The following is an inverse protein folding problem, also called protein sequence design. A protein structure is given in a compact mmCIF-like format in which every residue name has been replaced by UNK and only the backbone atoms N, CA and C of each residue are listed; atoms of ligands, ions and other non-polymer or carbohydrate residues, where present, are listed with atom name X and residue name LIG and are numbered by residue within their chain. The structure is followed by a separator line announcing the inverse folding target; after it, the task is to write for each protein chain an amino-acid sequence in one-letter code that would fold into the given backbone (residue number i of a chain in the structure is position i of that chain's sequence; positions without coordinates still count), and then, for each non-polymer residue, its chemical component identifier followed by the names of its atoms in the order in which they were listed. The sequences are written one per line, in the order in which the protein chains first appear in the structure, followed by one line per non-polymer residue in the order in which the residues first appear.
data_IF_399869536377
#
_entry.id   IF_399869536377
#
_cell.length_a   1.000
_cell.length_b   1.000
_cell.length_c   1.000
_cell.angle_alpha   90.00
_cell.angle_beta   90.00
_cell.angle_gamma   90.00
#
_symmetry.space_group_name_H-M   'P 1'
#
loop_
_entity.id
_entity.type
_entity.pdbx_description
1 polymer ?
#
# COMPACT_ATOMS: atom_id res chain seq x y z
N UNK A 1 -16.50 11.39 14.90
CA UNK A 1 -15.25 10.49 14.62
C UNK A 1 -14.62 10.68 16.16
N UNK A 2 -14.15 11.18 16.92
CA UNK A 2 -13.71 11.67 18.09
C UNK A 2 -14.23 10.02 19.32
N UNK A 3 -15.55 10.40 19.24
CA UNK A 3 -16.38 9.44 19.84
C UNK A 3 -16.46 8.02 19.42
N UNK A 4 -15.82 7.47 18.89
CA UNK A 4 -15.81 6.05 18.29
C UNK A 4 -14.32 5.58 18.80
N UNK A 5 -13.71 6.19 19.78
CA UNK A 5 -12.50 5.52 20.91
C UNK A 5 -12.48 6.17 21.77
N UNK A 6 -12.49 5.67 23.25
CA UNK A 6 -12.26 6.22 24.49
C UNK A 6 -11.51 7.89 23.99
N UNK A 7 -10.30 7.29 23.74
CA UNK A 7 -8.67 8.67 23.74
C UNK A 7 -9.19 9.24 22.74
N UNK A 8 -10.32 9.61 22.30
CA UNK A 8 -10.56 10.66 20.95
C UNK A 8 -9.68 10.48 19.90
N UNK A 9 -9.37 11.77 19.33
CA UNK A 9 -8.23 11.57 18.25
C UNK A 9 -7.02 11.28 18.21
N UNK A 10 -6.33 11.68 19.59
CA UNK A 10 -4.93 11.48 20.13
C UNK A 10 -4.95 9.60 19.98
N UNK A 11 -5.75 8.72 20.29
CA UNK A 11 -6.13 7.42 20.07
C UNK A 11 -6.12 7.07 18.38
N UNK A 12 -7.39 7.78 17.67
CA UNK A 12 -7.15 7.04 16.56
C UNK A 12 -6.00 7.53 15.70
N UNK A 13 -5.50 8.58 16.00
CA UNK A 13 -3.66 9.08 15.39
C UNK A 13 -2.59 7.88 14.89
N UNK A 14 -3.04 7.70 16.54
CA UNK A 14 -1.78 6.47 17.20
C UNK A 14 -2.82 5.27 16.32
N UNK A 15 -3.42 4.89 16.20
CA UNK A 15 -4.34 2.90 15.91
C UNK A 15 -3.37 3.35 14.43
N UNK A 16 -4.29 4.21 13.71
CA UNK A 16 -4.02 4.64 12.14
C UNK A 16 -2.12 4.40 12.14
N UNK A 17 -1.63 5.32 12.80
CA UNK A 17 -0.08 5.36 12.83
C UNK A 17 0.76 3.26 12.63
N UNK A 18 -0.15 3.38 13.86
CA UNK A 18 0.50 1.87 13.85
C UNK A 18 0.03 0.82 13.27
N UNK A 19 -1.06 0.75 12.24
CA UNK A 19 -1.38 0.13 11.33
C UNK A 19 -0.44 0.24 10.03
N UNK A 20 -0.06 1.62 9.71
CA UNK A 20 0.50 1.93 9.11
C UNK A 20 2.26 1.32 8.81
N UNK A 21 2.53 1.59 10.08
CA UNK A 21 3.93 0.80 10.79
C UNK A 21 4.09 -0.29 10.26
N UNK A 22 2.95 -1.35 10.79
CA UNK A 22 2.66 -2.77 10.27
C UNK A 22 2.98 -2.97 8.73
N UNK A 23 1.61 -1.93 8.54
CA UNK A 23 1.55 -2.29 6.79
C UNK A 23 3.41 -2.07 6.10
N UNK A 24 3.68 -1.28 6.83
CA UNK A 24 5.14 -0.94 6.11
C UNK A 24 6.47 -2.18 5.91
N UNK A 25 5.99 -2.53 7.62
CA UNK A 25 7.33 -3.69 7.99
C UNK A 25 7.08 -4.62 7.20
N UNK A 26 5.38 -5.38 6.88
CA UNK A 26 5.19 -6.63 6.43
C UNK A 26 5.77 -6.44 4.96
N UNK A 27 5.11 -5.21 4.29
CA UNK A 27 5.23 -5.42 2.94
C UNK A 27 7.04 -5.01 2.55
N UNK A 28 7.92 -4.39 3.46
CA UNK A 28 9.41 -4.39 3.12
C UNK A 28 10.23 -5.89 3.18
N UNK A 29 9.48 -6.82 4.39
CA UNK A 29 9.82 -7.80 4.60
C UNK A 29 9.12 -9.03 3.21
N UNK A 30 8.14 -8.66 3.24
CA UNK A 30 7.26 -9.19 1.97
C UNK A 30 7.78 -9.57 0.65
N UNK A 31 8.85 -8.38 0.22
CA UNK A 31 9.62 -7.87 -1.20
C UNK A 31 11.01 -7.64 -1.21
N UNK A 32 11.24 -8.28 -0.17
CA UNK A 32 12.85 -7.89 0.54
C UNK A 32 13.38 -6.47 -0.08
N UNK A 33 12.24 -5.24 0.25
CA UNK A 33 12.69 -3.91 0.11
C UNK A 33 13.68 -3.02 1.92
N UNK A 34 13.84 -2.59 1.20
CA UNK A 34 14.72 -1.51 2.35
C UNK A 34 13.44 -0.17 2.97
N UNK A 35 13.40 -0.31 3.86
CA UNK A 35 12.41 0.75 5.12
C UNK A 35 12.22 2.03 4.12
N UNK A 36 11.84 2.55 3.34
CA UNK A 36 11.77 3.71 2.38
C UNK A 36 11.89 5.55 3.09
N UNK A 37 11.48 4.96 4.30
CA UNK A 37 11.64 6.00 5.43
C UNK A 37 11.52 5.73 6.97
N UNK A 38 12.42 6.22 8.16
CA UNK A 38 12.33 6.17 9.63
C UNK A 38 10.87 6.17 9.89
N UNK A 39 10.51 5.43 11.08
CA UNK A 39 9.17 5.53 11.47
C UNK A 39 9.06 6.95 11.94
N UNK A 40 9.64 7.92 12.80
CA UNK A 40 9.55 9.11 12.85
C UNK A 40 8.72 9.84 11.58
N UNK A 41 8.81 9.85 10.49
CA UNK A 41 8.32 9.89 9.15
C UNK A 41 6.72 9.72 8.92
N UNK A 42 6.93 8.61 9.72
CA UNK A 42 5.48 7.73 9.14
C UNK A 42 3.94 7.91 9.84
N UNK A 43 2.94 9.27 9.01
CA UNK A 43 1.64 9.20 9.91
C UNK A 43 1.23 8.13 9.84
N UNK A 44 -0.49 8.05 9.38
CA UNK A 44 -1.20 7.23 8.78
C UNK A 44 -1.14 6.71 7.40
N UNK A 45 -0.08 7.12 6.75
CA UNK A 45 -0.01 6.49 5.47
C UNK A 45 1.70 6.41 5.03
N UNK A 46 1.94 5.50 4.63
CA UNK A 46 2.81 5.09 4.06
C UNK A 46 3.22 4.44 2.27
N UNK A 47 4.08 4.78 1.88
CA UNK A 47 4.20 4.84 0.18
C UNK A 47 5.76 3.81 0.14
N UNK A 48 5.09 2.66 -0.30
CA UNK A 48 6.09 1.78 0.17
C UNK A 48 7.03 0.81 -1.58
N UNK A 49 8.04 1.11 -1.91
CA UNK A 49 8.40 0.47 -3.31
C UNK A 49 8.11 -0.66 -3.37
N UNK A 50 7.47 -1.38 -4.29
CA UNK A 50 7.41 -2.62 -5.21
C UNK A 50 8.62 -2.88 -6.23
N UNK A 51 9.31 -3.98 -6.44
CA UNK A 51 9.75 -4.39 -7.66
C UNK A 51 9.62 -3.89 -9.03
N UNK A 52 10.65 -3.33 -9.63
CA UNK A 52 10.45 -2.61 -10.79
C UNK A 52 9.39 -3.42 -11.82
N UNK A 53 8.59 -2.64 -12.35
CA UNK A 53 7.53 -3.74 -13.42
C UNK A 53 8.46 -4.24 -14.42
N UNK A 54 8.19 -4.82 -15.31
CA UNK A 54 8.26 -5.91 -16.64
C UNK A 54 7.71 -5.00 -18.03
N UNK A 55 8.49 -5.00 -18.69
CA UNK A 55 8.08 -4.43 -20.13
C UNK A 55 8.28 -2.81 -20.45
N UNK A 56 7.00 -2.15 -21.32
CA UNK A 56 7.12 -0.93 -21.74
C UNK A 56 6.07 -0.51 -20.46
N UNK A 57 6.16 1.22 -20.49
CA UNK A 57 5.19 1.95 -19.47
C UNK A 57 4.40 1.73 -19.88
N UNK A 58 2.89 1.87 -19.54
CA UNK A 58 1.47 1.43 -19.83
C UNK A 58 0.90 2.81 -20.36
N UNK A 59 0.48 2.61 -21.67
CA UNK A 59 -0.68 4.16 -21.64
C UNK A 59 -1.20 4.66 -20.56
N UNK A 60 -1.33 6.15 -19.98
CA UNK A 60 -2.10 6.33 -18.67
C UNK A 60 -3.43 6.41 -19.45
N UNK A 61 -4.32 5.67 -18.40
CA UNK A 61 -5.69 5.80 -18.70
C UNK A 61 -6.39 6.89 -18.35
N UNK A 62 -7.53 6.98 -18.82
CA UNK A 62 -8.85 8.60 -18.28
C UNK A 62 -8.45 8.67 -16.65
N UNK A 63 -8.48 6.86 -16.30
CA UNK A 63 -8.83 6.99 -14.49
C UNK A 63 -6.98 7.18 -14.44
N UNK A 64 -6.37 7.38 -14.93
CA UNK A 64 -4.93 6.99 -14.75
C UNK A 64 -4.62 5.55 -13.45
N UNK A 65 -5.68 4.45 -13.68
CA UNK A 65 -5.80 3.19 -12.84
C UNK A 65 -4.50 2.39 -14.03
N UNK A 66 -3.83 1.78 -13.10
CA UNK A 66 -3.04 0.90 -13.65
C UNK A 66 -3.64 -0.52 -14.10
N UNK A 67 -3.29 -1.84 -14.77
CA UNK A 67 -3.78 -2.67 -14.72
C UNK A 67 -3.92 -4.09 -13.24
N UNK A 68 -2.71 -3.33 -12.86
CA UNK A 68 -2.57 -3.91 -11.21
C UNK A 68 -4.14 -3.45 -9.99
N UNK A 69 -4.06 -2.18 -10.00
CA UNK A 69 -5.13 -1.90 -9.60
C UNK A 69 -6.53 -2.64 -9.66
N UNK A 70 -6.72 -2.36 -11.21
CA UNK A 70 -7.93 -2.94 -11.65
C UNK A 70 -8.11 -4.72 -11.16
N UNK A 71 -7.00 -5.38 -11.31
CA UNK A 71 -6.93 -6.71 -10.87
C UNK A 71 -6.86 -6.92 -9.23
N UNK A 72 -6.70 -6.25 -8.49
CA UNK A 72 -6.63 -5.53 -7.21
C UNK A 72 -7.91 -5.66 -6.83
N UNK A 73 -8.93 -4.86 -7.16
CA UNK A 73 -10.07 -4.21 -6.82
C UNK A 73 -11.18 -5.94 -6.94
N UNK A 74 -10.81 -6.11 -8.61
CA UNK A 74 -11.61 -7.11 -9.04
C UNK A 74 -11.53 -8.74 -8.14
N UNK A 75 -10.05 -9.14 -7.74
CA UNK A 75 -9.96 -10.05 -7.07
C UNK A 75 -10.08 -9.83 -5.71
N UNK A 76 -9.59 -9.09 -4.93
CA UNK A 76 -9.70 -8.53 -3.34
C UNK A 76 -10.51 -7.33 -2.71
N UNK A 77 -11.32 -6.74 -3.71
CA UNK A 77 -11.91 -5.85 -3.37
C UNK A 77 -11.33 -4.70 -2.55
N UNK A 78 -10.14 -4.58 -2.82
CA UNK A 78 -8.92 -3.67 -2.67
C UNK A 78 -8.53 -2.86 -3.46
N UNK A 79 -9.16 -1.20 -3.34
CA UNK A 79 -8.69 0.29 -4.25
C UNK A 79 -7.75 0.43 -3.98
N UNK A 80 -6.24 0.49 -4.24
CA UNK A 80 -4.91 1.07 -3.91
C UNK A 80 -4.30 1.58 -4.36
N UNK A 81 -3.90 2.84 -4.51
CA UNK A 81 -2.56 3.55 -5.31
C UNK A 81 -1.69 2.68 -5.90
N UNK A 82 -1.38 2.37 -6.75
CA UNK A 82 0.12 2.18 -7.49
C UNK A 82 0.66 2.86 -8.74
N UNK A 83 1.69 3.56 -7.95
CA UNK A 83 2.14 4.85 -8.56
C UNK A 83 3.25 4.67 -9.83
N UNK A 84 3.82 5.04 -10.42
CA UNK A 84 5.10 5.06 -10.93
C UNK A 84 5.90 6.34 -10.36
N UNK A 85 6.73 6.17 -9.74
CA UNK A 85 8.09 6.94 -8.91
C UNK A 85 9.28 6.70 -8.49
N UNK A 86 10.46 7.41 -8.88
CA UNK A 86 10.48 8.51 -9.50
C UNK A 86 10.02 8.67 -11.24
N UNK A 87 10.20 7.54 -11.40
CA UNK A 87 9.80 6.90 -12.70
C UNK A 87 9.56 5.64 -13.10
N UNK A 88 8.51 5.34 -13.96
CA UNK A 88 9.07 4.07 -14.99
C UNK A 88 10.44 3.25 -14.87
N UNK A 89 10.85 2.15 -14.58
CA UNK A 89 9.66 1.05 -14.55
C UNK A 89 9.60 1.14 -12.96
N UNK A 90 10.14 1.85 -12.12
CA UNK A 90 10.02 2.24 -10.52
C UNK A 90 8.38 2.20 -9.94
N UNK A 91 7.93 1.66 -9.32
CA UNK A 91 6.51 2.06 -8.95
C UNK A 91 6.49 1.65 -7.07
N UNK A 92 5.42 1.97 -6.35
CA UNK A 92 4.94 1.88 -5.15
C UNK A 92 3.80 1.79 -4.96
N UNK A 93 3.99 1.11 -4.03
CA UNK A 93 1.88 0.84 -3.63
C UNK A 93 2.36 1.91 -2.60
N UNK A 94 0.99 3.09 -2.37
CA UNK A 94 0.17 4.11 -1.41
C UNK A 94 -0.61 3.08 -0.71
N UNK A 95 -0.43 2.67 1.03
CA UNK A 95 -1.34 2.70 1.63
C UNK A 95 -1.91 3.47 2.80
N UNK A 96 -2.96 3.89 2.92
CA UNK A 96 -3.62 4.92 3.80
C UNK A 96 -4.47 3.84 4.86
N UNK A 97 -3.83 4.29 6.13
CA UNK A 97 -4.39 3.71 7.20
C UNK A 97 -6.09 4.71 8.06
N UNK A 98 -6.89 3.42 8.19
CA UNK A 98 -7.56 4.49 8.88
C UNK A 98 -8.66 3.36 10.08
N UNK A 99 -9.64 4.00 10.79
CA UNK A 99 -10.02 3.25 12.37
C UNK A 99 -10.71 2.20 11.62
N UNK A 100 -11.18 1.82 10.29
CA UNK A 100 -12.23 1.03 9.95
C UNK A 100 -10.83 0.04 9.23
N UNK A 101 -9.57 0.12 9.03
CA UNK A 101 -8.89 -0.87 8.52
C UNK A 101 -8.60 -1.68 9.15
N UNK A 102 -8.38 -2.96 9.23
CA UNK A 102 -7.69 -3.75 9.72
C UNK A 102 -6.19 -5.01 8.96
N UNK A 103 -5.38 -5.10 10.02
CA UNK A 103 -4.43 -5.62 9.76
C UNK A 103 -4.06 -7.14 8.62
N UNK A 104 -5.93 -7.77 8.36
CA UNK A 104 -6.16 -8.94 7.22
C UNK A 104 -5.89 -8.42 6.32
N UNK A 105 -6.52 -6.91 5.84
CA UNK A 105 -6.54 -6.37 4.81
C UNK A 105 -5.52 -5.94 3.77
N UNK A 106 -4.63 -6.22 4.63
CA UNK A 106 -2.96 -5.68 4.38
C UNK A 106 -2.12 -6.87 4.15
N UNK A 107 -2.45 -7.57 4.87
CA UNK A 107 -1.84 -9.36 4.33
C UNK A 107 -2.29 -9.62 3.09
N UNK A 108 -4.31 -9.33 2.73
CA UNK A 108 -4.65 -9.67 1.67
C UNK A 108 -3.91 -8.91 0.62
N UNK A 109 -3.93 -7.55 1.10
CA UNK A 109 -3.12 -6.84 -0.87
C UNK A 109 -1.75 -6.93 -0.97
N UNK A 110 -1.33 -7.80 0.00
CA UNK A 110 0.43 -8.35 0.09
C UNK A 110 0.03 -9.39 -0.51
N UNK A 111 -0.56 -10.65 -0.24
CA UNK A 111 -0.90 -11.49 -1.00
C UNK A 111 -1.14 -11.28 -2.61
N UNK A 112 -2.09 -10.61 -2.75
CA UNK A 112 -3.02 -10.10 -4.32
C UNK A 112 -1.66 -9.44 -5.33
N UNK A 113 -0.65 -8.47 -4.65
CA UNK A 113 0.44 -7.94 -5.03
C UNK A 113 1.39 -9.16 -5.55
N UNK A 114 1.66 -9.73 -4.64
CA UNK A 114 2.60 -10.68 -4.45
C UNK A 114 2.14 -12.21 -6.26
N UNK A 115 0.98 -12.57 -6.15
CA UNK A 115 0.51 -13.18 -7.33
C UNK A 115 0.77 -12.14 -8.37
N UNK A 116 0.48 -11.13 -8.95
CA UNK A 116 0.89 -10.16 -10.01
C UNK A 116 2.32 -9.70 -10.02
N UNK A 117 3.23 -10.28 -9.09
CA UNK A 117 4.43 -10.50 -9.50
C UNK A 117 5.36 -11.70 -9.92
N UNK A 118 4.54 -12.66 -9.14
CA UNK A 118 4.79 -14.23 -10.16
C UNK A 118 3.97 -14.37 -11.50
N UNK A 119 3.04 -13.59 -11.62
CA UNK A 119 2.40 -13.26 -13.30
C UNK A 119 3.46 -12.55 -14.00
N UNK A 120 4.32 -11.74 -13.61
CA UNK A 120 5.06 -10.96 -14.57
C UNK A 120 6.58 -11.94 -14.82
N UNK A 121 7.10 -12.89 -13.76
CA UNK A 121 8.01 -13.86 -14.26
C UNK A 121 7.94 -14.84 -15.49
#
# INVERSE_FOLDING_TARGET
LESLVPGGWPEIMERNRRLALAAQKMFCISYNQKLPAPESMIGSMVSIPLPDAAGPQPKPTRTQTTPWQDLLLARCEIEVPIVSWPAYPKRLVRVSAQLYNHKAQYDLLAEGIRELLDDQM
#
